data_IF_311104746735
#
_entry.id   IF_311104746735
#
_cell.length_a   1.000
_cell.length_b   1.000
_cell.length_c   1.000
_cell.angle_alpha   90.00
_cell.angle_beta   90.00
_cell.angle_gamma   90.00
#
_symmetry.space_group_name_H-M   'P 1'
#
loop_
_entity.id
_entity.type
_entity.pdbx_description
1 polymer ?
#
# COMPACT_ATOMS: atom_id res chain seq x y z
N UNK A 1 22.61 -4.32 -53.99
CA UNK A 1 21.55 -3.36 -52.84
C UNK A 1 20.70 -4.36 -52.01
N UNK A 2 20.99 -3.93 -50.96
CA UNK A 2 21.16 -4.49 -49.53
C UNK A 2 19.67 -5.68 -49.44
N UNK A 3 19.48 -6.68 -49.23
CA UNK A 3 18.01 -6.92 -48.49
C UNK A 3 18.08 -7.00 -47.22
N UNK A 4 16.87 -6.40 -46.68
CA UNK A 4 16.57 -6.23 -45.15
C UNK A 4 15.71 -7.61 -44.62
N UNK A 5 16.53 -8.10 -43.81
CA UNK A 5 15.98 -8.84 -43.13
C UNK A 5 16.54 -8.57 -41.99
N UNK A 6 15.37 -8.35 -40.71
CA UNK A 6 15.95 -8.04 -39.34
C UNK A 6 14.86 -8.08 -38.50
N UNK A 7 15.34 -9.46 -37.95
CA UNK A 7 14.11 -10.19 -37.50
C UNK A 7 13.11 -9.35 -36.01
N UNK A 8 11.71 -9.65 -35.99
CA UNK A 8 11.26 -8.97 -35.52
C UNK A 8 11.46 -9.79 -33.68
N UNK A 9 12.19 -9.26 -32.75
CA UNK A 9 11.91 -9.26 -31.64
C UNK A 9 11.70 -8.02 -31.00
N UNK A 10 10.13 -8.08 -30.35
CA UNK A 10 9.39 -6.66 -30.08
C UNK A 10 10.83 -7.10 -28.56
N UNK A 11 11.38 -5.49 -28.88
CA UNK A 11 12.39 -4.98 -27.58
C UNK A 11 11.99 -4.83 -26.69
N UNK A 12 11.56 -6.05 -25.78
CA UNK A 12 10.72 -5.84 -23.86
C UNK A 12 12.24 -5.23 -23.25
N UNK A 13 12.25 -3.89 -23.71
CA UNK A 13 13.53 -2.90 -23.14
C UNK A 13 12.90 -2.90 -22.08
N UNK A 14 13.11 -3.68 -20.67
CA UNK A 14 13.65 -3.32 -19.49
C UNK A 14 13.15 -2.21 -19.04
N UNK A 15 12.43 -1.47 -18.94
CA UNK A 15 11.82 -0.30 -18.06
C UNK A 15 12.15 -0.62 -16.63
N UNK A 16 13.23 -1.12 -16.16
CA UNK A 16 13.41 -0.79 -14.71
C UNK A 16 13.75 0.52 -14.94
N UNK A 17 12.11 1.14 -14.58
CA UNK A 17 12.12 2.53 -14.21
C UNK A 17 12.92 2.42 -12.76
N UNK A 18 13.63 3.47 -12.77
CA UNK A 18 14.74 3.63 -11.53
C UNK A 18 13.41 4.33 -10.40
N UNK A 19 12.79 3.09 -10.26
CA UNK A 19 11.70 4.12 -9.21
C UNK A 19 12.46 4.12 -8.22
N UNK A 20 12.73 5.35 -7.63
CA UNK A 20 13.81 5.41 -6.24
C UNK A 20 13.59 5.34 -5.67
N UNK A 21 11.69 4.80 -5.14
CA UNK A 21 10.94 4.29 -4.00
C UNK A 21 10.05 3.18 -4.68
N UNK A 22 9.99 2.14 -4.19
CA UNK A 22 9.48 0.66 -4.35
C UNK A 22 8.34 0.66 -3.13
N UNK A 23 6.71 0.57 -3.48
CA UNK A 23 5.82 0.46 -2.72
C UNK A 23 6.12 -0.95 -1.96
N UNK A 24 6.58 -1.77 -2.81
CA UNK A 24 6.73 -3.78 -3.16
C UNK A 24 7.15 -4.22 -1.92
N UNK A 25 6.22 -4.89 -1.02
CA UNK A 25 7.03 -5.58 0.11
C UNK A 25 5.78 -5.58 0.88
N UNK A 26 6.30 -5.82 2.06
CA UNK A 26 5.82 -5.98 3.53
C UNK A 26 5.96 -4.61 4.70
N UNK A 27 4.73 -4.39 5.09
CA UNK A 27 5.13 -2.98 5.67
C UNK A 27 3.88 -3.27 6.93
N UNK A 28 4.21 -2.63 8.46
CA UNK A 28 4.10 -3.25 9.32
C UNK A 28 3.67 -1.60 10.09
N UNK A 29 2.75 -1.30 11.15
CA UNK A 29 2.68 -0.10 11.70
C UNK A 29 1.76 -0.47 13.18
N UNK A 30 2.08 0.27 14.23
CA UNK A 30 1.32 0.02 14.98
C UNK A 30 -0.21 0.84 15.22
N UNK A 31 -0.99 0.34 15.98
CA UNK A 31 -2.47 1.78 15.97
C UNK A 31 -2.47 1.28 17.16
N UNK A 32 -2.92 2.73 18.01
CA UNK A 32 -3.50 2.45 19.38
C UNK A 32 -5.04 1.91 18.97
N UNK A 33 -5.32 1.19 19.68
CA UNK A 33 -6.55 0.69 20.34
C UNK A 33 -7.58 1.40 21.10
N UNK A 34 -8.65 1.32 21.37
CA UNK A 34 -9.47 2.21 22.29
C UNK A 34 -9.20 1.74 23.41
N UNK A 35 -8.31 0.60 24.04
CA UNK A 35 -8.19 0.44 25.72
C UNK A 35 -6.88 0.71 26.26
N UNK A 36 -5.95 1.08 25.13
CA UNK A 36 -4.66 1.50 25.54
C UNK A 36 -3.65 0.63 24.67
N UNK A 37 -4.19 -0.87 24.31
CA UNK A 37 -3.69 -1.64 23.49
C UNK A 37 -3.49 -1.81 22.51
N UNK A 38 -2.09 -1.35 21.69
CA UNK A 38 -1.47 -1.45 20.50
C UNK A 38 -1.82 -2.82 19.67
N UNK A 39 -2.29 -2.99 18.80
CA UNK A 39 -1.88 -3.84 17.96
C UNK A 39 -1.31 -3.47 16.47
N UNK A 40 -0.38 -4.18 16.24
CA UNK A 40 0.51 -4.42 14.56
C UNK A 40 -0.41 -5.02 13.42
N UNK A 41 -0.53 -3.87 12.52
CA UNK A 41 -1.43 -3.86 11.32
C UNK A 41 -0.03 -4.73 10.56
N UNK A 42 -0.52 -5.52 9.06
CA UNK A 42 0.65 -5.69 8.53
C UNK A 42 0.19 -5.54 6.79
N UNK A 43 0.95 -4.77 6.16
CA UNK A 43 0.25 -4.20 5.24
C UNK A 43 1.41 -5.10 3.48
N UNK A 44 0.79 -5.77 2.88
CA UNK A 44 1.59 -6.86 1.63
C UNK A 44 0.89 -5.90 0.53
N UNK A 45 2.01 -5.01 -0.20
CA UNK A 45 1.81 -4.73 -1.51
C UNK A 45 2.81 -5.13 -2.37
N UNK A 46 1.88 -5.18 -3.67
CA UNK A 46 2.91 -5.63 -5.24
C UNK A 46 2.44 -4.57 -5.93
N UNK A 47 3.29 -4.11 -7.12
CA UNK A 47 3.52 -3.27 -7.96
C UNK A 47 3.48 -4.00 -9.01
N UNK A 48 3.08 -4.16 -10.30
CA UNK A 48 2.85 -4.64 -11.79
C UNK A 48 2.78 -3.39 -12.48
N UNK A 49 3.74 -3.07 -13.00
CA UNK A 49 3.39 -2.20 -13.61
C UNK A 49 3.82 -0.79 -13.02
N UNK A 50 1.98 0.21 -13.49
CA UNK A 50 1.50 0.85 -13.11
C UNK A 50 0.32 0.95 -11.88
N UNK A 51 -0.23 -0.51 -11.78
CA UNK A 51 -1.57 -0.97 -10.51
C UNK A 51 -0.68 -1.49 -9.52
N UNK A 52 -1.05 -0.58 -8.56
CA UNK A 52 -0.62 -1.05 -7.18
C UNK A 52 -1.99 -1.77 -6.27
N UNK A 53 -1.80 -3.24 -5.87
CA UNK A 53 -2.27 -4.23 -5.22
C UNK A 53 -1.82 -4.49 -4.12
N UNK A 54 -3.00 -5.04 -2.89
CA UNK A 54 -2.33 -5.47 -1.91
C UNK A 54 -3.36 -5.89 -0.89
N UNK A 55 -2.87 -6.21 0.22
CA UNK A 55 -4.02 -6.64 1.33
C UNK A 55 -3.23 -6.28 3.07
N UNK A 56 -3.87 -5.82 3.59
CA UNK A 56 -3.78 -5.50 5.38
C UNK A 56 -4.30 -6.77 5.54
N UNK A 57 -3.62 -7.38 6.70
CA UNK A 57 -3.60 -7.99 7.93
C UNK A 57 -4.62 -7.74 9.11
N UNK A 58 -5.52 -8.03 9.13
CA UNK A 58 -6.19 -7.78 10.46
C UNK A 58 -6.07 -8.79 12.04
N UNK A 59 -6.50 -9.13 12.32
CA UNK A 59 -6.75 -9.81 13.82
C UNK A 59 -7.19 -11.28 13.03
N UNK A 60 -6.56 -12.50 13.82
CA UNK A 60 -6.05 -13.71 13.10
C UNK A 60 -5.84 -13.77 11.31
N UNK A 61 -5.36 -12.96 10.94
CA UNK A 61 -4.81 -13.19 9.89
C UNK A 61 -5.96 -12.78 8.52
N UNK A 62 -6.73 -12.35 9.12
CA UNK A 62 -7.73 -12.03 7.84
C UNK A 62 -7.30 -10.84 7.48
N UNK A 63 -7.46 -11.56 5.46
CA UNK A 63 -7.00 -10.72 4.37
C UNK A 63 -8.29 -9.18 4.28
N UNK A 64 -7.59 -8.28 4.45
CA UNK A 64 -8.43 -6.99 3.79
C UNK A 64 -7.71 -6.31 2.70
N UNK A 65 -8.60 -6.91 1.15
CA UNK A 65 -7.75 -5.75 -0.11
C UNK A 65 -7.99 -4.58 0.05
N UNK A 66 -6.86 -3.80 -0.13
CA UNK A 66 -6.84 -2.44 -0.74
C UNK A 66 -7.68 -1.76 -1.95
N UNK A 67 -7.87 -1.21 -1.77
CA UNK A 67 -9.12 -0.14 -2.78
C UNK A 67 -8.76 1.16 -3.23
N UNK A 68 -8.87 1.49 -4.52
CA UNK A 68 -8.40 2.59 -5.02
C UNK A 68 -6.97 3.25 -4.58
N UNK A 69 -5.99 2.11 -4.90
CA UNK A 69 -4.74 2.16 -4.69
C UNK A 69 -4.05 3.10 -6.17
N UNK A 70 -3.07 4.41 -5.44
CA UNK A 70 -2.14 5.04 -6.60
C UNK A 70 -0.61 5.02 -5.82
N UNK A 71 0.30 4.73 -7.03
CA UNK A 71 1.54 5.26 -6.46
C UNK A 71 2.46 6.23 -7.38
N UNK A 72 2.33 7.23 -7.35
CA UNK A 72 3.43 8.18 -8.08
C UNK A 72 4.42 8.75 -7.62
N UNK A 73 5.59 8.85 -7.63
CA UNK A 73 7.21 9.35 -7.44
C UNK A 73 7.10 8.60 -6.04
N UNK A 74 7.12 9.39 -4.99
CA UNK A 74 6.91 8.42 -3.51
C UNK A 74 5.70 8.61 -2.62
N UNK A 75 4.60 8.96 -3.35
CA UNK A 75 3.50 9.46 -2.98
C UNK A 75 2.54 8.02 -2.99
N UNK A 76 1.97 7.22 -2.02
CA UNK A 76 0.78 5.87 -1.97
C UNK A 76 -0.26 6.53 -1.43
N UNK A 77 -1.19 6.17 -1.89
CA UNK A 77 -3.03 6.13 -1.71
C UNK A 77 -3.66 5.29 -1.37
N UNK A 78 -4.51 4.35 -0.42
CA UNK A 78 -5.00 3.43 -0.65
C UNK A 78 -6.18 3.32 0.19
N UNK A 79 -7.17 3.02 0.38
CA UNK A 79 -7.87 2.56 1.24
C UNK A 79 -8.98 1.44 1.46
N UNK A 80 -8.94 1.21 2.27
CA UNK A 80 -9.23 -0.52 2.91
C UNK A 80 -10.80 -0.40 3.70
N UNK A 81 -12.09 -1.00 3.15
CA UNK A 81 -12.95 -1.51 3.89
C UNK A 81 -12.67 -2.60 4.92
N UNK A 82 -12.73 -2.29 6.74
CA UNK A 82 -12.59 -3.01 7.57
C UNK A 82 -14.24 -3.09 8.38
N UNK A 83 -14.17 -4.48 9.11
CA UNK A 83 -15.26 -5.39 9.33
C UNK A 83 -15.19 -5.23 11.14
N UNK A 84 -15.89 -4.94 11.50
CA UNK A 84 -15.84 -4.99 13.27
C UNK A 84 -17.18 -5.57 13.74
N UNK A 85 -17.25 -6.60 13.86
CA UNK A 85 -18.61 -7.21 14.45
C UNK A 85 -19.71 -6.71 13.05
N UNK A 86 -20.46 -6.43 13.41
CA UNK A 86 -21.63 -5.80 12.20
C UNK A 86 -21.28 -4.91 11.27
N UNK A 87 -20.56 -4.04 11.76
CA UNK A 87 -20.36 -2.75 11.20
C UNK A 87 -19.00 -3.00 10.60
N UNK A 88 -19.37 -2.31 9.15
CA UNK A 88 -18.31 -1.74 8.29
C UNK A 88 -17.77 -0.47 8.28
N UNK A 89 -16.51 -0.26 8.14
CA UNK A 89 -15.92 1.58 8.06
C UNK A 89 -15.12 1.55 7.11
N UNK A 90 -14.55 2.17 6.16
CA UNK A 90 -13.28 2.65 5.66
C UNK A 90 -12.46 3.40 6.01
N UNK A 91 -11.20 2.46 6.10
CA UNK A 91 -9.96 3.85 6.18
C UNK A 91 -9.36 4.05 5.08
N UNK A 92 -9.21 5.36 4.97
CA UNK A 92 -8.79 6.02 3.62
C UNK A 92 -6.95 6.35 4.26
N UNK A 93 -6.14 5.76 3.79
CA UNK A 93 -4.58 5.73 3.76
C UNK A 93 -4.11 6.56 2.77
N UNK A 94 -3.03 7.82 3.10
CA UNK A 94 -2.09 8.26 2.26
C UNK A 94 -1.14 8.64 3.06
N UNK A 95 0.27 8.28 2.14
CA UNK A 95 1.46 8.42 2.82
C UNK A 95 2.95 8.92 2.01
N UNK A 96 3.91 8.95 2.22
CA UNK A 96 5.52 8.97 1.56
C UNK A 96 6.25 8.27 1.99
N UNK A 97 7.16 7.66 1.09
CA UNK A 97 7.77 7.02 1.98
C UNK A 97 8.95 6.92 1.04
N UNK A 98 9.56 7.09 2.15
CA UNK A 98 11.45 7.70 2.21
C UNK A 98 12.25 6.28 3.38
N UNK A 99 12.77 5.61 1.69
CA UNK A 99 13.32 4.41 2.14
C UNK A 99 12.10 3.41 2.78
N UNK A 100 12.91 2.60 4.09
CA UNK A 100 11.66 1.59 4.54
C UNK A 100 10.92 2.50 5.45
N UNK A 101 10.49 3.37 5.01
CA UNK A 101 9.70 3.98 6.06
C UNK A 101 8.03 4.53 5.14
N UNK A 102 6.96 4.54 5.46
CA UNK A 102 5.52 5.23 5.33
C UNK A 102 5.46 5.95 5.89
N UNK A 103 5.66 7.40 5.72
CA UNK A 103 4.54 8.80 6.69
C UNK A 103 3.57 8.87 6.00
N UNK A 104 2.68 9.42 6.85
CA UNK A 104 1.51 10.16 6.30
C UNK A 104 0.35 9.98 7.15
N UNK A 105 -0.75 10.01 6.56
CA UNK A 105 -2.21 9.73 7.75
C UNK A 105 -3.15 9.05 7.31
N UNK A 106 -3.85 8.42 7.84
CA UNK A 106 -5.45 7.81 7.75
C UNK A 106 -6.52 8.25 8.67
N UNK A 107 -7.31 8.79 7.82
CA UNK A 107 -8.93 9.00 7.87
C UNK A 107 -9.93 7.75 8.07
N UNK A 108 -10.59 7.88 8.64
CA UNK A 108 -11.51 6.60 8.77
C UNK A 108 -12.49 7.51 9.83
N UNK A 109 -14.08 7.41 9.49
CA UNK A 109 -15.33 7.37 10.28
C UNK A 109 -15.32 6.85 11.48
N UNK A 110 -15.54 7.31 12.23
CA UNK A 110 -15.91 7.16 14.23
C UNK A 110 -16.99 7.57 14.25
N UNK A 111 -18.18 7.04 14.31
CA UNK A 111 -19.83 7.48 14.84
C UNK A 111 -20.28 8.55 13.93
N UNK A 112 -20.07 8.41 12.84
CA UNK A 112 -20.56 10.23 12.22
C UNK A 112 -19.45 10.81 12.23
N UNK A 113 -18.04 10.93 12.88
CA UNK A 113 -17.13 12.06 12.90
C UNK A 113 -15.83 11.62 12.11
N UNK A 114 -15.21 12.03 11.22
CA UNK A 114 -13.75 12.08 10.33
C UNK A 114 -12.98 11.86 11.47
N UNK A 115 -12.24 10.87 11.48
CA UNK A 115 -11.03 10.83 12.44
C UNK A 115 -9.79 11.01 11.30
N UNK A 116 -9.13 11.84 11.82
CA UNK A 116 -7.83 12.10 11.07
C UNK A 116 -6.76 11.52 12.35
N UNK A 117 -5.43 10.52 11.34
CA UNK A 117 -4.31 10.39 12.78
C UNK A 117 -3.22 10.18 11.70
N UNK A 118 -1.77 10.23 12.31
CA UNK A 118 -0.97 9.86 11.34
C UNK A 118 -0.40 8.89 11.73
N UNK A 119 0.18 8.18 10.33
CA UNK A 119 0.32 6.75 10.60
C UNK A 119 1.67 6.44 9.77
N UNK A 120 3.12 5.56 10.71
CA UNK A 120 4.51 5.68 10.56
C UNK A 120 4.23 3.96 10.58
N UNK A 121 4.13 3.65 8.36
CA UNK A 121 5.04 1.98 8.61
C UNK A 121 6.05 2.03 8.46
N UNK A 122 6.40 1.20 8.56
CA UNK A 122 7.97 0.13 8.19
C UNK A 122 8.07 -0.63 7.33
N UNK A 123 8.80 -0.88 6.78
CA UNK A 123 9.32 -2.20 6.14
C UNK A 123 9.35 -3.43 6.51
N UNK A 124 8.94 -4.11 6.98
CA UNK A 124 9.11 -5.45 7.59
C UNK A 124 10.03 -6.19 6.37
N UNK A 125 11.40 -6.13 6.78
CA UNK A 125 12.20 -7.06 6.21
C UNK A 125 11.71 -8.43 6.45
N UNK A 126 12.21 -9.72 5.73
CA UNK A 126 11.61 -10.96 5.84
C UNK A 126 12.99 -11.73 6.36
#
# INVERSE_FOLDING_TARGET
TIKFERQGQPMEREWKATRKFDPTGTWTWEFAGRNGNTWTSTLKLKLEGDKLTGVVLGREDREFPIKDASFKGNEIAFQVTRQFGDREFTQSYSGRIKGDEINGQVKFDRQGEAVEREWAAKRKDQ
#
